data_IF_351063271304
#
_entry.id   IF_351063271304
#
_cell.length_a   1.000
_cell.length_b   1.000
_cell.length_c   1.000
_cell.angle_alpha   90.00
_cell.angle_beta   90.00
_cell.angle_gamma   90.00
#
_symmetry.space_group_name_H-M   'P 1'
#
loop_
_entity.id
_entity.type
_entity.pdbx_description
1 polymer ?
#
# COMPACT_ATOMS: atom_id res chain seq x y z
N UNK A 1 11.71 7.07 19.96
CA UNK A 1 11.71 5.81 21.61
C UNK A 1 13.32 4.87 21.06
N UNK A 2 14.36 5.24 19.57
CA UNK A 2 15.44 4.62 19.13
C UNK A 2 15.64 2.51 19.79
N UNK A 3 14.20 2.07 20.07
CA UNK A 3 14.14 1.14 20.10
C UNK A 3 14.11 0.18 18.28
N UNK A 4 15.06 -1.07 18.76
CA UNK A 4 15.07 -1.87 17.32
C UNK A 4 14.13 -3.22 17.29
N UNK A 5 14.07 -3.41 16.25
CA UNK A 5 13.10 -4.36 15.78
C UNK A 5 13.48 -5.24 14.53
N UNK A 6 13.28 -6.66 14.64
CA UNK A 6 14.32 -7.90 13.87
C UNK A 6 13.15 -7.56 12.59
N UNK A 7 11.72 -7.60 12.83
CA UNK A 7 10.80 -7.81 11.90
C UNK A 7 11.05 -6.54 10.63
N UNK A 8 11.07 -7.17 9.51
CA UNK A 8 11.43 -5.85 8.88
C UNK A 8 9.95 -5.22 7.70
N UNK A 9 9.29 -6.25 8.08
CA UNK A 9 7.46 -5.64 7.63
C UNK A 9 6.81 -4.68 8.57
N UNK A 10 7.17 -4.27 9.53
CA UNK A 10 6.78 -3.47 10.76
C UNK A 10 7.29 -2.03 9.67
N UNK A 11 5.52 -1.47 9.42
CA UNK A 11 6.07 0.44 9.46
C UNK A 11 5.38 1.18 10.77
N UNK A 12 5.37 0.39 11.59
CA UNK A 12 4.89 1.30 12.97
C UNK A 12 5.97 0.78 13.81
N UNK A 13 6.09 1.73 14.90
CA UNK A 13 7.12 0.80 16.25
C UNK A 13 6.50 0.88 16.86
N UNK A 14 6.73 -1.32 17.46
CA UNK A 14 5.80 -1.48 18.33
C UNK A 14 5.77 -0.91 19.55
N UNK A 15 7.30 0.20 19.73
CA UNK A 15 7.53 0.61 21.65
C UNK A 15 6.39 1.72 21.23
N UNK A 16 6.72 2.73 20.39
CA UNK A 16 5.79 4.19 20.62
C UNK A 16 4.80 4.51 19.83
N UNK A 17 4.66 3.51 18.68
CA UNK A 17 3.49 3.65 17.82
C UNK A 17 3.57 4.87 16.54
N UNK A 18 4.65 4.64 16.36
CA UNK A 18 4.75 6.11 15.43
C UNK A 18 4.96 5.38 13.97
N UNK A 19 4.19 5.80 12.59
CA UNK A 19 4.54 5.43 11.72
C UNK A 19 5.38 5.85 10.74
N UNK A 20 6.27 5.31 10.61
CA UNK A 20 7.31 5.93 9.43
C UNK A 20 8.64 6.36 9.82
N UNK A 21 8.83 6.06 11.18
CA UNK A 21 10.30 6.61 12.18
C UNK A 21 10.69 5.30 11.91
N UNK A 22 10.32 4.07 11.78
CA UNK A 22 11.97 2.91 11.46
C UNK A 22 12.68 2.91 10.32
N UNK A 23 13.65 2.80 10.31
CA UNK A 23 14.42 2.93 9.58
C UNK A 23 15.48 2.02 8.99
N UNK A 24 15.28 1.33 8.40
CA UNK A 24 16.15 0.04 7.49
C UNK A 24 17.67 0.32 7.99
N UNK A 25 18.37 -0.76 8.66
CA UNK A 25 20.14 -0.44 8.95
C UNK A 25 20.60 -1.76 8.47
N UNK A 26 21.19 -2.38 8.51
CA UNK A 26 22.17 -3.03 8.04
C UNK A 26 23.15 -3.91 9.78
N UNK A 27 23.11 -5.26 9.39
CA UNK A 27 23.40 -5.18 11.57
C UNK A 27 24.74 -6.51 10.84
N UNK A 28 25.62 -6.25 11.07
CA UNK A 28 26.72 -7.64 11.42
C UNK A 28 26.75 -8.38 12.73
N UNK A 29 26.70 -9.36 12.81
CA UNK A 29 27.15 -10.45 14.05
C UNK A 29 28.53 -10.67 14.11
N UNK A 30 29.47 -10.17 15.24
CA UNK A 30 30.82 -11.01 15.29
C UNK A 30 30.84 -12.26 15.98
N UNK A 31 31.82 -12.94 15.56
CA UNK A 31 31.90 -14.33 16.43
C UNK A 31 31.51 -14.36 17.83
N UNK A 32 31.98 -13.43 18.30
CA UNK A 32 31.61 -12.75 20.00
C UNK A 32 30.14 -12.33 20.58
N UNK A 33 29.17 -12.60 19.78
CA UNK A 33 27.88 -12.23 19.38
C UNK A 33 27.62 -10.58 19.52
N UNK A 34 28.35 -9.76 19.58
CA UNK A 34 28.21 -8.55 19.34
C UNK A 34 27.74 -7.67 18.14
N UNK A 35 26.59 -7.23 18.21
CA UNK A 35 25.93 -6.54 17.33
C UNK A 35 26.61 -5.43 16.69
N UNK A 36 27.14 -4.81 15.69
CA UNK A 36 27.75 -3.38 15.07
C UNK A 36 26.51 -3.12 13.50
N UNK A 37 26.05 -2.13 14.10
CA UNK A 37 24.53 -1.51 13.25
C UNK A 37 25.60 -0.44 12.68
N UNK A 38 25.45 -0.45 11.51
CA UNK A 38 25.75 0.41 10.26
C UNK A 38 24.43 2.19 10.24
N UNK A 39 24.39 2.45 10.60
CA UNK A 39 23.84 3.68 10.19
C UNK A 39 24.23 4.53 8.74
N UNK A 40 23.47 4.53 8.27
CA UNK A 40 23.92 5.62 6.71
C UNK A 40 23.24 7.39 7.27
N UNK A 41 24.07 7.89 7.81
CA UNK A 41 23.58 9.24 8.26
C UNK A 41 23.83 10.64 7.01
N UNK A 42 24.13 9.83 5.97
CA UNK A 42 23.78 10.52 4.74
C UNK A 42 22.33 10.84 3.84
N UNK A 43 21.50 9.58 4.82
CA UNK A 43 19.99 9.48 4.49
C UNK A 43 19.13 9.75 5.89
N UNK A 44 18.95 11.13 6.32
CA UNK A 44 18.49 10.88 7.51
C UNK A 44 16.82 10.93 7.57
N UNK A 45 16.33 10.44 8.16
CA UNK A 45 14.28 10.41 7.93
C UNK A 45 13.61 11.35 7.76
N UNK A 46 13.19 11.90 6.79
CA UNK A 46 13.02 12.92 5.94
C UNK A 46 11.65 13.59 6.77
N UNK A 47 11.11 15.09 7.06
CA UNK A 47 10.08 15.33 7.84
C UNK A 47 9.24 15.87 6.77
N UNK A 48 9.83 16.09 5.73
CA UNK A 48 8.60 16.92 4.52
C UNK A 48 7.40 15.98 4.15
N UNK A 49 6.53 16.55 4.30
CA UNK A 49 5.20 15.88 3.36
C UNK A 49 4.33 15.25 4.85
N UNK A 50 5.39 15.01 6.00
CA UNK A 50 4.50 14.62 6.79
C UNK A 50 3.34 15.03 7.96
N UNK A 51 3.36 16.59 7.61
CA UNK A 51 2.27 17.31 8.15
C UNK A 51 1.58 17.73 7.14
N UNK A 52 0.47 17.21 7.26
CA UNK A 52 -0.56 18.21 5.82
C UNK A 52 -2.14 17.67 6.61
N UNK A 53 -2.60 18.37 6.21
CA UNK A 53 -4.23 18.38 6.95
C UNK A 53 -4.92 16.98 6.34
N UNK A 54 -5.72 16.49 7.67
CA UNK A 54 -6.52 15.47 7.60
C UNK A 54 -7.70 15.47 7.19
N UNK A 55 -8.57 14.21 6.18
CA UNK A 55 -10.19 14.65 6.34
C UNK A 55 -10.53 14.22 7.44
N UNK A 56 -11.72 14.55 7.67
CA UNK A 56 -12.73 14.40 8.54
C UNK A 56 -12.87 12.86 8.66
N UNK A 57 -12.57 12.12 10.13
CA UNK A 57 -13.12 10.85 10.11
C UNK A 57 -14.50 10.25 9.78
N UNK A 58 -14.51 9.36 8.81
CA UNK A 58 -15.99 8.90 8.54
C UNK A 58 -15.83 7.87 8.97
N UNK A 59 -17.60 6.93 9.14
CA UNK A 59 -18.00 5.70 9.20
C UNK A 59 -18.75 4.93 7.98
N UNK A 60 -18.99 3.76 8.26
CA UNK A 60 -19.27 3.30 7.23
C UNK A 60 -18.43 2.04 6.65
N UNK A 61 -19.51 1.32 5.71
CA UNK A 61 -18.81 0.40 5.29
C UNK A 61 -17.86 0.06 4.00
N UNK A 62 -17.70 1.63 3.29
CA UNK A 62 -16.95 1.77 1.99
C UNK A 62 -16.01 3.00 2.81
N UNK A 63 -15.52 3.67 3.58
CA UNK A 63 -14.72 4.55 4.08
C UNK A 63 -13.42 4.14 3.55
N UNK A 64 -12.66 4.79 3.45
CA UNK A 64 -11.46 5.19 3.00
C UNK A 64 -10.61 6.30 3.72
N UNK A 65 -10.28 6.13 5.46
CA UNK A 65 -9.23 6.67 6.49
C UNK A 65 -7.84 6.20 5.93
N UNK A 66 -7.44 7.59 6.33
CA UNK A 66 -5.75 6.86 6.51
C UNK A 66 -5.63 6.40 7.12
N UNK A 67 -4.74 5.71 7.75
CA UNK A 67 -4.32 4.87 8.98
C UNK A 67 -3.22 5.37 9.39
N UNK A 68 -3.48 5.19 10.88
CA UNK A 68 -2.67 6.31 11.84
C UNK A 68 -2.33 5.13 12.88
N UNK A 69 -2.29 4.46 13.25
CA UNK A 69 -2.10 3.56 14.36
C UNK A 69 -1.90 1.99 13.80
N UNK A 70 -1.22 1.00 13.94
CA UNK A 70 -1.28 -0.24 13.88
C UNK A 70 -2.65 -1.23 14.13
N UNK A 71 -3.02 -0.76 15.02
CA UNK A 71 -4.54 -1.73 15.36
C UNK A 71 -5.93 -0.80 14.85
N UNK A 72 -5.82 0.01 13.79
CA UNK A 72 -6.64 0.71 13.21
C UNK A 72 -7.80 -0.66 12.39
N UNK A 73 -9.07 -0.39 12.76
CA UNK A 73 -10.08 -0.94 12.06
C UNK A 73 -10.24 -0.60 10.80
N UNK A 74 -10.06 -1.65 9.84
CA UNK A 74 -10.56 -0.71 8.32
C UNK A 74 -11.77 -1.92 7.77
N UNK A 75 -12.48 -0.92 7.20
CA UNK A 75 -13.74 -2.01 6.36
C UNK A 75 -13.16 -3.22 5.43
N UNK A 76 -14.00 -4.19 5.07
CA UNK A 76 -13.68 -5.31 4.80
C UNK A 76 -14.31 -5.24 3.23
N UNK A 77 -13.50 -4.51 2.33
CA UNK A 77 -13.19 -4.00 0.75
C UNK A 77 -12.43 -5.24 0.58
N UNK A 78 -13.17 -6.67 0.46
CA UNK A 78 -12.49 -7.76 -0.36
C UNK A 78 -12.62 -7.81 -1.78
N UNK A 79 -11.90 -8.19 -2.69
CA UNK A 79 -12.25 -8.95 -4.05
C UNK A 79 -12.90 -10.05 -4.17
N UNK A 80 -14.07 -10.16 -4.88
CA UNK A 80 -14.51 -11.33 -5.43
C UNK A 80 -13.20 -12.57 -5.62
N UNK A 81 -13.31 -13.49 -5.28
CA UNK A 81 -13.14 -15.14 -5.39
C UNK A 81 -12.54 -15.22 -7.02
N UNK A 82 -13.11 -14.71 -7.93
CA UNK A 82 -12.92 -14.69 -9.19
C UNK A 82 -11.55 -13.69 -9.41
N UNK A 83 -12.18 -12.60 -8.99
CA UNK A 83 -10.89 -11.53 -8.97
C UNK A 83 -9.51 -11.37 -8.49
N UNK A 84 -9.76 -12.40 -7.37
CA UNK A 84 -8.44 -12.86 -6.82
C UNK A 84 -7.77 -13.90 -7.67
N UNK A 85 -8.32 -14.65 -8.13
CA UNK A 85 -8.34 -16.23 -8.74
C UNK A 85 -7.47 -15.64 -10.18
N UNK A 86 -8.02 -14.99 -11.00
CA UNK A 86 -7.52 -14.36 -12.09
C UNK A 86 -6.02 -13.50 -12.03
N UNK A 87 -6.25 -12.78 -11.28
CA UNK A 87 -5.23 -11.71 -11.09
C UNK A 87 -3.29 -12.94 -10.62
N UNK A 88 -4.11 -13.60 -9.78
CA UNK A 88 -3.00 -15.22 -9.85
C UNK A 88 -2.82 -15.70 -11.14
N UNK A 89 -3.32 -15.27 -12.05
CA UNK A 89 -3.14 -16.12 -13.09
C UNK A 89 -2.27 -15.15 -14.14
N UNK A 90 -0.79 -15.50 -14.13
CA UNK A 90 -0.11 -15.17 -15.10
C UNK A 90 0.62 -15.67 -16.23
N UNK A 91 0.37 -14.91 -17.64
CA UNK A 91 0.84 -15.71 -18.77
C UNK A 91 1.66 -17.25 -18.72
N UNK A 92 2.11 -17.38 -18.25
CA UNK A 92 3.12 -18.40 -17.92
C UNK A 92 2.19 -19.72 -17.13
N UNK A 93 1.30 -19.66 -16.23
CA UNK A 93 0.42 -20.58 -15.75
C UNK A 93 -0.51 -20.46 -16.70
N UNK A 94 -1.23 -19.87 -17.36
CA UNK A 94 -1.79 -19.83 -18.33
C UNK A 94 -1.91 -20.43 -19.41
N UNK A 95 -0.50 -20.42 -19.77
CA UNK A 95 -0.10 -21.51 -21.13
C UNK A 95 0.21 -22.69 -20.87
N UNK A 96 0.78 -23.11 -19.73
CA UNK A 96 1.16 -24.20 -19.13
C UNK A 96 -0.59 -25.15 -18.32
N UNK A 97 -1.65 -24.37 -18.13
CA UNK A 97 -2.79 -25.22 -18.18
C UNK A 97 -3.14 -26.05 -18.84
N UNK A 98 -3.72 -27.77 -18.36
CA UNK A 98 -4.29 -28.58 -18.85
C UNK A 98 -5.47 -27.97 -19.77
N UNK A 99 -6.29 -27.16 -19.28
CA UNK A 99 -7.57 -26.38 -19.53
C UNK A 99 -7.75 -25.75 -20.25
N UNK A 100 -6.78 -24.82 -20.79
CA UNK A 100 -6.12 -23.78 -21.87
C UNK A 100 -6.69 -23.78 -22.88
N UNK A 101 -7.04 -24.67 -23.87
CA UNK A 101 -8.07 -25.15 -24.44
C UNK A 101 -9.53 -24.67 -24.45
N UNK A 102 -9.91 -24.92 -23.62
CA UNK A 102 -11.38 -24.41 -23.29
C UNK A 102 -11.85 -22.91 -22.82
N UNK A 103 -10.40 -22.40 -22.26
CA UNK A 103 -10.41 -20.94 -22.29
C UNK A 103 -10.72 -19.81 -23.13
N UNK A 104 -11.58 -19.45 -22.92
CA UNK A 104 -12.22 -18.53 -24.04
C UNK A 104 -10.64 -17.80 -24.63
N UNK A 105 -9.99 -16.98 -23.86
CA UNK A 105 -9.12 -15.91 -23.79
C UNK A 105 -7.99 -16.62 -23.25
N UNK A 106 -6.73 -16.11 -23.91
CA UNK A 106 -5.39 -16.26 -23.36
C UNK A 106 -4.72 -15.34 -22.47
N UNK A 107 -5.73 -14.52 -21.70
CA UNK A 107 -5.03 -13.52 -20.77
C UNK A 107 -6.39 -13.60 -19.73
N UNK A 108 -5.54 -13.26 -18.19
CA UNK A 108 -6.35 -13.00 -16.93
C UNK A 108 -8.02 -12.25 -17.23
N UNK A 109 -8.68 -12.63 -16.76
CA UNK A 109 -10.49 -11.84 -17.11
C UNK A 109 -9.95 -11.06 -15.49
N UNK A 110 -10.63 -9.99 -16.31
CA UNK A 110 -11.08 -8.78 -14.82
C UNK A 110 -11.91 -8.96 -14.60
N UNK A 111 -12.28 -8.97 -13.46
CA UNK A 111 -14.27 -9.29 -13.05
C UNK A 111 -14.82 -7.35 -13.11
N UNK A 112 -15.54 -7.26 -14.05
CA UNK A 112 -16.31 -6.75 -14.34
C UNK A 112 -17.98 -6.97 -13.12
N UNK A 113 -18.15 -7.49 -13.21
CA UNK A 113 -19.83 -7.62 -12.50
C UNK A 113 -20.21 -8.11 -11.24
N UNK A 114 -19.23 -8.40 -10.45
CA UNK A 114 -19.23 -8.46 -9.02
C UNK A 114 -19.28 -7.11 -8.30
N UNK A 115 -20.06 -7.26 -7.52
CA UNK A 115 -20.60 -6.08 -6.31
C UNK A 115 -19.17 -5.52 -5.94
N UNK A 116 -18.43 -6.12 -5.60
CA UNK A 116 -16.34 -5.50 -5.79
C UNK A 116 -15.88 -4.64 -6.57
N UNK A 117 -16.38 -5.39 -7.84
CA UNK A 117 -15.57 -4.49 -9.15
C UNK A 117 -16.32 -2.95 -9.15
N UNK A 118 -17.39 -2.63 -8.50
CA UNK A 118 -17.95 -1.50 -8.56
C UNK A 118 -17.43 -0.43 -7.53
N UNK A 119 -17.13 -1.03 -6.76
CA UNK A 119 -16.41 -0.13 -5.36
C UNK A 119 -14.97 -0.08 -5.37
N UNK A 120 -14.57 -0.79 -6.13
CA UNK A 120 -12.88 -1.11 -6.44
C UNK A 120 -12.52 -0.35 -7.30
N UNK A 121 -12.47 1.77 -6.74
CA UNK A 121 -11.67 2.08 -7.82
C UNK A 121 -10.30 2.31 -7.34
N UNK A 122 -9.72 1.21 -8.09
CA UNK A 122 -7.72 1.66 -8.51
C UNK A 122 -7.48 1.81 -7.16
N UNK A 123 -7.67 2.09 -5.97
CA UNK A 123 -7.27 1.96 -4.96
C UNK A 123 -5.83 1.38 -4.38
N UNK A 124 -6.23 -0.11 -4.29
CA UNK A 124 -4.56 -0.42 -3.76
C UNK A 124 -3.72 -0.31 -4.45
N UNK A 125 -3.38 -0.52 -5.88
CA UNK A 125 -2.66 -0.19 -6.75
C UNK A 125 -1.84 1.17 -6.47
N UNK A 126 -2.86 2.17 -6.87
CA UNK A 126 -2.46 3.74 -6.65
C UNK A 126 -2.03 4.12 -5.29
N UNK A 127 -2.45 3.59 -3.99
CA UNK A 127 -2.10 3.83 -2.92
C UNK A 127 -0.68 3.43 -2.95
N UNK A 128 -0.11 2.35 -3.44
CA UNK A 128 0.82 2.23 -3.07
C UNK A 128 1.90 3.26 -3.93
N UNK A 129 1.93 3.92 -4.89
CA UNK A 129 2.74 4.22 -5.92
C UNK A 129 2.30 5.64 -4.87
N UNK A 130 1.19 6.14 -4.56
CA UNK A 130 0.69 7.71 -4.05
C UNK A 130 1.16 8.02 -3.00
N UNK A 131 1.06 6.64 -1.86
CA UNK A 131 1.63 6.94 -0.55
C UNK A 131 3.22 7.22 -0.26
N UNK A 132 3.98 7.06 -1.44
CA UNK A 132 5.32 7.76 -1.34
C UNK A 132 5.60 9.05 -1.55
N UNK A 133 4.49 9.80 -2.42
CA UNK A 133 4.16 11.52 -2.95
C UNK A 133 4.22 12.05 -1.50
N UNK A 134 4.90 13.28 -1.37
CA UNK A 134 4.42 13.79 -0.49
C UNK A 134 2.90 14.43 -0.57
N UNK A 135 1.91 15.07 -0.20
CA UNK A 135 0.32 15.71 -0.01
C UNK A 135 0.54 17.06 -0.81
N UNK A 136 1.40 17.27 -0.03
CA UNK A 136 1.61 19.06 -0.15
C UNK A 136 2.14 19.27 -1.74
N UNK A 137 2.68 18.20 -2.60
CA UNK A 137 3.23 18.43 -3.67
C UNK A 137 2.14 18.91 -4.88
N UNK A 138 2.64 19.94 -5.49
CA UNK A 138 1.49 20.18 -6.73
C UNK A 138 1.57 18.80 -7.71
N UNK A 139 0.28 18.88 -8.07
CA UNK A 139 0.02 17.15 -9.12
C UNK A 139 -0.58 18.42 -10.61
N UNK A 140 0.13 17.61 -11.44
CA UNK A 140 -0.73 17.94 -12.95
C UNK A 140 -2.77 17.73 -12.88
N UNK A 141 -3.23 18.45 -13.09
CA UNK A 141 -4.52 18.28 -13.13
C UNK A 141 -4.72 17.11 -14.43
N UNK A 142 -5.14 16.53 -13.83
CA UNK A 142 -5.41 15.07 -14.41
C UNK A 142 -7.01 14.87 -14.18
N UNK A 143 -8.31 14.55 -15.00
CA UNK A 143 -9.69 14.26 -15.34
C UNK A 143 -10.71 14.53 -14.08
N UNK A 144 -10.36 14.20 -12.79
CA UNK A 144 -11.16 14.17 -12.11
C UNK A 144 -10.91 15.14 -11.05
N UNK A 145 -9.48 16.13 -11.14
CA UNK A 145 -8.92 17.46 -10.38
C UNK A 145 -9.24 18.39 -11.03
N UNK A 146 -9.58 18.11 -12.73
CA UNK A 146 -10.19 19.70 -13.49
C UNK A 146 -11.88 19.47 -13.41
N UNK A 147 -12.63 18.73 -13.02
CA UNK A 147 -13.42 18.36 -12.58
C UNK A 147 -14.20 19.02 -11.68
N UNK A 148 -13.13 19.08 -10.84
CA UNK A 148 -13.45 19.84 -8.82
C UNK A 148 -12.82 21.19 -8.77
N UNK A 149 -12.29 21.33 -10.05
CA UNK A 149 -11.49 22.80 -9.81
C UNK A 149 -12.73 23.72 -10.59
N UNK A 150 -13.72 23.25 -11.65
CA UNK A 150 -14.76 23.94 -12.36
C UNK A 150 -16.09 24.23 -11.78
N UNK A 151 -16.34 23.85 -10.42
CA UNK A 151 -17.27 24.21 -9.50
C UNK A 151 -17.26 25.06 -8.58
N UNK A 152 -15.83 25.91 -8.60
CA UNK A 152 -16.00 27.29 -8.01
C UNK A 152 -15.66 28.22 -8.50
#
# INVERSE_FOLDING_TARGET
CFKITTNLMKKFCPHCGNLGTLKRVTVKVNEKGERVYFINFRRPINIRGKRYSLPMPKSGKHVHNPILVEDQPVPQNKASKFAVHEKHMKANTILNDPDYIIRQTPFAMNDVYSKSSQFRKTAQVLDTFNMRRNPNEVKKCTGNRKKKNSNF
#
